data_IF_013847513398
#
_entry.id   IF_013847513398
#
_cell.length_a   1.000
_cell.length_b   1.000
_cell.length_c   1.000
_cell.angle_alpha   90.00
_cell.angle_beta   90.00
_cell.angle_gamma   90.00
#
_symmetry.space_group_name_H-M   'P 1'
#
loop_
_entity.id
_entity.type
_entity.pdbx_description
1 polymer ?
#
# COMPACT_ATOMS: atom_id res chain seq x y z
N UNK A 1 25.63 2.09 7.28
CA UNK A 1 24.42 2.22 7.49
C UNK A 1 23.03 2.17 6.43
N UNK A 2 22.67 1.59 5.70
CA UNK A 2 21.27 1.39 4.56
C UNK A 2 20.23 2.27 4.89
N UNK A 3 19.50 1.10 6.36
CA UNK A 3 18.52 1.13 6.61
C UNK A 3 17.90 2.58 7.32
N UNK A 4 18.39 3.00 8.70
CA UNK A 4 18.77 3.80 9.09
C UNK A 4 18.38 5.05 8.20
N UNK A 5 19.56 5.47 7.40
CA UNK A 5 19.27 6.37 6.67
C UNK A 5 17.98 6.50 5.39
N UNK A 6 17.67 5.48 4.99
CA UNK A 6 16.08 5.06 4.22
C UNK A 6 15.17 5.66 5.27
N UNK A 7 15.27 4.91 6.33
CA UNK A 7 14.24 5.43 7.18
C UNK A 7 14.22 7.00 8.15
N UNK A 8 15.31 7.52 7.83
CA UNK A 8 15.57 8.60 8.40
C UNK A 8 15.34 8.87 9.79
N UNK A 9 15.78 8.06 10.53
CA UNK A 9 16.10 7.53 11.89
C UNK A 9 17.89 7.82 12.17
N UNK A 10 18.35 8.53 13.13
CA UNK A 10 19.21 8.69 13.87
C UNK A 10 19.71 7.48 15.31
N UNK A 11 18.99 6.90 15.26
CA UNK A 11 19.03 5.40 16.08
C UNK A 11 17.51 4.01 16.12
N UNK A 12 17.90 3.18 16.06
CA UNK A 12 16.52 2.47 16.17
C UNK A 12 15.72 2.89 17.70
N UNK A 13 14.34 2.52 16.74
CA UNK A 13 13.24 3.20 17.75
C UNK A 13 13.22 2.49 18.64
N UNK A 14 12.43 2.70 20.17
CA UNK A 14 12.39 2.36 21.48
C UNK A 14 11.36 1.06 20.78
N UNK A 15 11.25 -0.08 21.25
CA UNK A 15 10.15 -1.22 21.39
C UNK A 15 9.60 -1.28 22.24
N UNK A 16 9.55 -0.39 23.75
CA UNK A 16 8.73 -0.99 24.82
C UNK A 16 7.10 -0.74 25.02
N UNK A 17 6.96 0.21 24.01
CA UNK A 17 5.52 0.35 23.71
C UNK A 17 4.87 -0.27 22.65
N UNK A 18 5.95 -1.06 21.68
CA UNK A 18 5.10 -2.09 21.03
C UNK A 18 4.64 -3.14 21.80
N UNK A 19 3.19 -3.76 21.72
CA UNK A 19 2.12 -4.75 22.40
C UNK A 19 2.93 -5.91 21.93
N UNK A 20 3.19 -6.62 22.74
CA UNK A 20 3.74 -8.32 22.35
C UNK A 20 2.92 -9.14 22.15
N UNK A 21 2.56 -9.72 20.72
CA UNK A 21 1.91 -10.57 20.12
C UNK A 21 1.62 -10.53 18.20
N UNK A 22 0.39 -11.40 18.30
CA UNK A 22 0.31 -11.18 16.60
C UNK A 22 0.19 -10.12 16.07
N UNK A 23 1.05 -9.64 14.59
CA UNK A 23 0.09 -8.37 14.08
C UNK A 23 -1.19 -8.02 13.78
N UNK A 24 -1.97 -7.33 13.56
CA UNK A 24 -2.98 -7.04 13.17
C UNK A 24 -2.83 -7.56 11.88
N UNK A 25 -4.48 -8.14 11.22
CA UNK A 25 -4.55 -8.74 9.91
C UNK A 25 -4.33 -7.70 9.10
N UNK A 26 -4.92 -6.48 8.86
CA UNK A 26 -4.81 -5.10 8.29
C UNK A 26 -3.32 -4.84 7.65
N UNK A 27 -2.42 -5.12 8.66
CA UNK A 27 -0.89 -4.51 8.31
C UNK A 27 -0.39 -5.98 7.47
N UNK A 28 -0.23 -7.07 8.44
CA UNK A 28 -0.38 -8.58 7.35
C UNK A 28 -0.64 -8.55 5.73
N UNK A 29 -2.02 -8.11 5.41
CA UNK A 29 -2.35 -8.47 4.34
C UNK A 29 -1.96 -7.23 3.53
N UNK A 30 -1.44 -6.17 4.20
CA UNK A 30 -0.87 -5.18 3.35
C UNK A 30 0.71 -5.16 2.99
N UNK A 31 1.30 -6.01 3.65
CA UNK A 31 2.56 -6.15 3.68
C UNK A 31 2.24 -7.04 2.48
N UNK A 32 1.59 -8.23 2.61
CA UNK A 32 1.48 -9.51 1.57
C UNK A 32 0.92 -8.87 0.55
N UNK A 33 0.47 -7.75 0.15
CA UNK A 33 -0.44 -7.58 -1.29
C UNK A 33 1.35 -6.57 -1.92
N UNK A 34 2.20 -5.48 -0.92
CA UNK A 34 3.48 -5.73 -1.46
C UNK A 34 4.47 -6.20 -1.46
N UNK A 35 4.77 -7.89 -1.26
CA UNK A 35 5.72 -8.90 -1.58
C UNK A 35 5.10 -9.40 -2.73
N UNK A 36 3.75 -10.15 -2.87
CA UNK A 36 3.05 -10.57 -4.00
C UNK A 36 3.61 -9.80 -5.29
N UNK A 37 3.91 -10.88 -6.52
CA UNK A 37 4.66 -9.98 -7.63
C UNK A 37 3.46 -10.46 -8.57
N UNK A 38 2.70 -8.94 -8.15
CA UNK A 38 1.34 -9.21 -9.08
C UNK A 38 1.97 -9.03 -10.81
N UNK A 39 1.33 -9.71 -11.69
CA UNK A 39 1.62 -9.90 -12.53
C UNK A 39 0.83 -8.64 -13.68
N UNK A 40 1.62 -7.49 -13.58
CA UNK A 40 1.10 -6.30 -13.92
C UNK A 40 2.26 -5.37 -14.86
N UNK A 41 3.06 -6.44 -15.26
CA UNK A 41 4.27 -5.61 -16.23
C UNK A 41 3.98 -5.53 -17.88
N UNK A 42 2.72 -5.58 -17.85
CA UNK A 42 2.00 -5.84 -19.14
C UNK A 42 1.30 -4.37 -19.83
N UNK A 43 1.26 -3.47 -18.81
CA UNK A 43 0.69 -2.09 -19.55
C UNK A 43 1.84 -1.06 -19.26
N UNK A 44 2.42 -0.99 -20.77
CA UNK A 44 3.41 0.13 -21.24
C UNK A 44 3.89 1.11 -19.70
N UNK A 45 5.03 0.62 -19.08
CA UNK A 45 5.56 1.18 -18.13
C UNK A 45 5.91 2.55 -18.86
N UNK A 46 5.09 3.47 -18.77
CA UNK A 46 5.85 4.96 -18.29
C UNK A 46 7.12 5.03 -17.58
N UNK A 47 8.02 5.71 -18.24
CA UNK A 47 9.15 5.56 -17.09
C UNK A 47 9.45 5.81 -15.81
N UNK A 48 9.02 5.27 -14.83
CA UNK A 48 9.59 5.84 -13.11
C UNK A 48 10.35 6.69 -13.41
N UNK A 49 10.11 7.89 -12.17
CA UNK A 49 11.45 8.67 -12.52
C UNK A 49 11.97 7.89 -11.09
N UNK A 50 13.20 8.13 -11.22
CA UNK A 50 14.62 7.43 -10.63
C UNK A 50 13.16 7.03 -8.71
N UNK A 51 13.25 5.84 -8.19
CA UNK A 51 12.40 6.06 -6.98
C UNK A 51 13.38 6.50 -6.04
N UNK A 52 12.52 7.81 -5.05
CA UNK A 52 13.34 8.16 -4.18
C UNK A 52 14.05 7.87 -2.92
N UNK A 53 15.17 8.32 -2.90
CA UNK A 53 16.17 7.33 -1.87
C UNK A 53 15.58 6.96 -0.57
N UNK A 54 14.87 8.17 -0.02
CA UNK A 54 13.91 7.85 1.62
C UNK A 54 12.94 6.80 1.29
N UNK A 55 12.70 5.85 2.55
CA UNK A 55 11.57 4.82 2.40
C UNK A 55 10.20 5.45 2.18
N UNK A 56 9.25 5.05 2.07
CA UNK A 56 7.74 5.43 1.46
C UNK A 56 7.33 4.81 2.30
N UNK A 57 6.21 5.67 2.87
CA UNK A 57 4.64 4.85 3.42
C UNK A 57 3.95 4.02 2.77
N UNK A 58 3.48 2.71 2.93
CA UNK A 58 2.46 1.94 2.32
C UNK A 58 1.36 1.98 2.45
N UNK A 59 0.37 2.45 2.42
CA UNK A 59 -0.95 2.28 2.77
C UNK A 59 -2.12 2.11 1.60
N UNK A 60 -3.21 1.52 1.86
CA UNK A 60 -4.25 0.61 1.51
C UNK A 60 -5.74 1.36 1.30
N UNK A 61 -6.46 1.54 0.63
CA UNK A 61 -8.05 1.87 0.35
C UNK A 61 -8.70 1.06 0.14
N UNK A 62 -9.54 0.60 0.58
CA UNK A 62 -10.95 -1.16 -0.22
C UNK A 62 -11.55 -0.16 -0.58
N UNK A 63 -12.47 -0.89 -1.68
CA UNK A 63 -12.94 -0.16 -2.71
C UNK A 63 -14.38 -0.40 -1.98
N UNK A 64 -15.54 0.35 -1.92
CA UNK A 64 -16.74 0.44 -1.52
C UNK A 64 -17.73 -0.78 -1.79
N UNK A 65 -18.44 -1.30 -0.98
CA UNK A 65 -18.87 -2.68 -1.06
C UNK A 65 -20.09 -2.44 -1.88
N UNK A 66 -20.42 -3.75 -2.96
CA UNK A 66 -21.02 -3.93 -4.16
C UNK A 66 -22.50 -3.33 -3.89
N UNK A 67 -22.80 -3.47 -2.40
CA UNK A 67 -24.45 -3.40 -2.43
C UNK A 67 -24.65 -2.20 -2.17
N UNK A 68 -23.36 -1.15 -2.06
CA UNK A 68 -23.44 0.51 -1.50
C UNK A 68 -24.42 1.00 -2.69
N UNK A 69 -25.44 2.00 -2.08
CA UNK A 69 -26.16 2.95 -2.79
C UNK A 69 -25.71 3.75 -3.80
N UNK A 70 -24.20 3.83 -3.48
CA UNK A 70 -23.39 5.06 -4.66
C UNK A 70 -23.73 4.72 -6.21
N UNK A 71 -23.74 2.93 -6.08
CA UNK A 71 -23.53 2.41 -7.64
C UNK A 71 -24.90 2.62 -8.48
N UNK A 72 -25.80 3.01 -7.47
CA UNK A 72 -27.44 2.44 -8.57
C UNK A 72 -27.28 4.06 -9.42
N UNK A 73 -26.54 5.24 -8.65
CA UNK A 73 -26.22 6.36 -9.94
C UNK A 73 -25.56 6.42 -10.93
N UNK A 74 -25.06 5.19 -11.06
CA UNK A 74 -24.06 5.02 -12.12
C UNK A 74 -24.53 4.27 -13.24
N UNK A 75 -25.83 3.67 -13.02
CA UNK A 75 -26.90 2.78 -14.45
C UNK A 75 -27.26 3.53 -15.11
N UNK A 76 -27.06 4.71 -15.17
CA UNK A 76 -27.51 5.66 -16.51
C UNK A 76 -26.72 6.08 -18.32
N UNK A 77 -25.05 5.63 -17.95
CA UNK A 77 -24.52 5.80 -18.80
C UNK A 77 -23.85 4.61 -19.71
N UNK A 78 -24.94 3.93 -20.79
CA UNK A 78 -24.41 3.28 -21.35
C UNK A 78 -23.42 3.66 -22.75
N UNK A 79 -22.29 3.89 -22.62
CA UNK A 79 -21.52 3.95 -23.51
C UNK A 79 -22.10 3.41 -25.09
N UNK A 80 -22.91 3.93 -26.17
CA UNK A 80 -23.22 3.20 -27.17
C UNK A 80 -22.02 3.61 -28.36
#
# INVERSE_FOLDING_TARGET
>A
GQILSKLRLASPPSQGDVPPGPLPEAILALYNSTRDRVAGESAETEPEPEADYYAKEVTRVLMVEYGNKIYDKMKSSSHS
#
